data_IF_667206317245
#
_entry.id   IF_667206317245
#
_cell.length_a   1.000
_cell.length_b   1.000
_cell.length_c   1.000
_cell.angle_alpha   90.00
_cell.angle_beta   90.00
_cell.angle_gamma   90.00
#
_symmetry.space_group_name_H-M   'P 1'
#
loop_
_entity.id
_entity.type
_entity.pdbx_description
1 polymer ?
#
# COMPACT_ATOMS: atom_id res chain seq x y z
N UNK A 1 9.14 -11.42 6.49
CA UNK A 1 7.67 -11.62 7.07
C UNK A 1 7.65 -11.85 8.28
N UNK A 2 6.85 -11.20 8.98
CA UNK A 2 7.39 -10.76 10.47
C UNK A 2 5.67 -10.70 10.97
N UNK A 3 5.24 -11.64 11.75
CA UNK A 3 3.84 -11.09 11.99
C UNK A 3 3.58 -9.90 13.15
N UNK A 4 3.10 -8.98 12.79
CA UNK A 4 2.98 -7.54 13.78
C UNK A 4 2.15 -7.84 14.85
N UNK A 5 1.44 -8.88 15.30
CA UNK A 5 1.13 -9.36 16.41
C UNK A 5 1.67 -10.16 17.41
N UNK A 6 3.02 -10.91 17.24
CA UNK A 6 3.70 -11.87 18.07
C UNK A 6 3.99 -11.07 19.36
N UNK A 7 3.98 -10.00 19.69
CA UNK A 7 4.62 -9.59 21.29
C UNK A 7 3.04 -8.72 21.57
N UNK A 8 1.89 -8.80 21.05
CA UNK A 8 0.51 -7.86 21.42
C UNK A 8 -0.12 -8.98 22.01
N UNK A 9 -1.04 -8.64 23.30
CA UNK A 9 -2.17 -9.14 23.42
C UNK A 9 -3.58 -8.60 22.62
N UNK A 10 -4.11 -9.78 22.26
CA UNK A 10 -5.66 -9.16 21.69
C UNK A 10 -6.44 -9.59 22.75
N UNK A 11 -7.64 -8.59 22.20
CA UNK A 11 -8.44 -8.41 23.16
C UNK A 11 -9.43 -9.56 23.39
N UNK A 12 -9.38 -10.63 22.02
CA UNK A 12 -10.33 -12.07 21.57
C UNK A 12 -9.23 -13.04 22.16
N UNK A 13 -8.34 -12.90 23.08
CA UNK A 13 -7.34 -13.76 24.59
C UNK A 13 -8.52 -14.32 25.19
N UNK A 14 -9.55 -12.98 25.81
CA UNK A 14 -10.32 -13.35 26.58
C UNK A 14 -11.80 -13.78 26.58
N UNK A 15 -11.81 -14.38 25.75
CA UNK A 15 -12.80 -15.10 25.24
C UNK A 15 -12.66 -16.57 25.43
N UNK A 16 -13.31 -16.48 26.12
CA UNK A 16 -13.51 -18.21 27.08
C UNK A 16 -14.13 -19.76 26.27
N UNK A 17 -14.39 -19.00 25.07
CA UNK A 17 -14.86 -20.70 23.89
C UNK A 17 -13.55 -20.13 22.78
N UNK A 18 -12.51 -19.85 23.04
CA UNK A 18 -10.95 -19.43 22.67
C UNK A 18 -10.06 -20.50 23.65
N UNK A 19 -9.71 -21.63 23.52
CA UNK A 19 -8.67 -22.05 23.78
C UNK A 19 -7.52 -21.37 24.10
N UNK A 20 -6.86 -20.87 25.15
CA UNK A 20 -5.75 -20.67 25.62
C UNK A 20 -4.46 -20.84 24.70
N UNK A 21 -4.24 -22.36 24.85
CA UNK A 21 -3.36 -22.48 23.87
C UNK A 21 -3.08 -22.70 22.24
N UNK A 22 -4.89 -22.66 21.81
CA UNK A 22 -4.47 -22.37 20.31
C UNK A 22 -3.86 -20.84 19.62
N UNK A 23 -3.46 -19.92 20.98
CA UNK A 23 -3.00 -18.62 21.09
C UNK A 23 -1.43 -18.84 21.10
N UNK A 24 -1.06 -19.61 21.97
CA UNK A 24 0.28 -20.30 21.83
C UNK A 24 0.52 -20.73 20.73
N UNK A 25 0.12 -21.70 20.09
CA UNK A 25 0.56 -22.73 19.06
C UNK A 25 0.68 -21.75 17.62
N UNK A 26 -0.43 -20.58 17.62
CA UNK A 26 -0.86 -19.60 16.05
C UNK A 26 0.45 -18.26 16.67
N UNK A 27 1.05 -18.26 17.81
CA UNK A 27 2.29 -17.21 18.26
C UNK A 27 3.69 -18.47 17.41
N UNK A 28 3.58 -19.67 17.65
CA UNK A 28 5.16 -20.55 17.68
C UNK A 28 4.80 -20.65 16.54
N UNK A 29 3.56 -20.56 15.63
CA UNK A 29 4.08 -21.00 14.05
C UNK A 29 4.37 -19.66 13.40
N UNK A 30 3.68 -18.18 13.63
CA UNK A 30 3.96 -16.93 13.25
C UNK A 30 5.77 -16.91 13.82
N UNK A 31 5.97 -17.44 14.58
CA UNK A 31 7.10 -16.97 14.72
C UNK A 31 8.34 -18.14 13.78
N UNK A 32 7.99 -19.05 13.47
CA UNK A 32 8.70 -20.28 12.69
C UNK A 32 8.49 -19.47 11.22
N UNK A 33 7.74 -18.93 10.82
CA UNK A 33 7.71 -18.39 9.89
C UNK A 33 7.89 -17.15 9.41
N UNK A 34 8.75 -16.58 10.22
CA UNK A 34 9.41 -15.25 9.90
C UNK A 34 10.08 -15.52 9.33
N UNK A 35 10.61 -14.49 7.92
CA UNK A 35 11.69 -14.48 7.42
C UNK A 35 12.19 -12.75 7.50
N UNK A 36 13.54 -13.18 8.20
CA UNK A 36 14.36 -12.19 8.80
C UNK A 36 15.68 -11.61 7.59
N UNK A 37 15.79 -13.10 6.76
CA UNK A 37 17.05 -13.13 5.22
C UNK A 37 16.25 -12.32 4.00
N UNK A 38 15.12 -11.60 4.47
CA UNK A 38 15.03 -11.09 3.27
C UNK A 38 15.91 -10.15 2.38
N UNK A 39 16.22 -9.82 1.10
CA UNK A 39 17.06 -8.48 0.94
C UNK A 39 16.12 -6.84 0.54
N UNK A 40 15.45 -7.02 1.32
CA UNK A 40 14.38 -6.26 1.52
C UNK A 40 14.89 -4.75 2.96
N UNK A 41 14.73 -3.44 1.94
CA UNK A 41 14.96 -2.60 2.48
C UNK A 41 14.08 -1.23 2.87
N UNK A 42 13.96 -0.61 3.65
CA UNK A 42 12.96 0.35 3.52
C UNK A 42 13.34 1.68 4.45
N UNK A 43 13.43 2.51 3.51
CA UNK A 43 13.43 4.09 3.53
C UNK A 43 12.59 5.00 3.92
N UNK A 44 12.18 5.51 4.70
CA UNK A 44 11.17 6.41 5.41
C UNK A 44 11.64 7.95 5.82
N UNK A 45 10.84 8.89 5.62
CA UNK A 45 10.97 10.21 6.17
C UNK A 45 10.10 11.08 5.83
N UNK A 46 10.20 11.63 6.93
CA UNK A 46 9.18 12.74 7.55
C UNK A 46 9.95 14.30 8.18
N UNK A 47 9.17 15.35 7.60
CA UNK A 47 9.55 16.61 8.25
C UNK A 47 9.99 16.56 9.51
N UNK A 48 8.94 15.73 10.56
CA UNK A 48 8.42 15.81 12.10
C UNK A 48 9.97 14.95 12.62
N UNK A 49 11.08 16.23 13.12
CA UNK A 49 11.57 15.25 14.01
C UNK A 49 11.03 13.95 15.06
N UNK A 50 10.40 14.15 15.80
CA UNK A 50 9.70 13.46 16.55
C UNK A 50 9.07 11.88 16.26
N UNK A 51 8.44 12.11 14.91
CA UNK A 51 8.08 11.20 14.25
C UNK A 51 8.45 10.24 13.55
N UNK A 52 10.52 10.80 13.34
CA UNK A 52 11.18 10.11 12.79
C UNK A 52 11.78 9.40 14.24
N UNK A 53 12.08 9.70 15.25
CA UNK A 53 12.33 8.98 16.75
C UNK A 53 11.77 8.44 16.57
N UNK A 54 10.19 8.74 17.06
CA UNK A 54 9.41 7.55 16.66
C UNK A 54 9.19 6.00 16.16
N UNK A 55 10.06 6.37 14.69
CA UNK A 55 10.07 5.63 13.52
C UNK A 55 10.98 4.43 13.87
N UNK A 56 12.07 5.27 14.53
CA UNK A 56 13.57 4.58 14.18
C UNK A 56 13.30 3.50 16.23
N UNK A 57 12.86 4.13 16.93
CA UNK A 57 12.38 3.38 18.57
C UNK A 57 11.36 2.01 17.81
N UNK A 58 10.28 2.33 17.05
CA UNK A 58 9.34 0.91 16.60
C UNK A 58 9.84 0.47 15.65
N UNK A 59 10.87 1.05 14.96
CA UNK A 59 11.80 -0.43 14.21
C UNK A 59 13.06 -1.10 14.99
N UNK A 60 13.48 -0.78 16.03
CA UNK A 60 14.32 -1.37 16.97
C UNK A 60 13.56 -2.30 17.39
N UNK A 61 12.03 -1.89 18.36
CA UNK A 61 10.99 -2.78 18.95
C UNK A 61 10.56 -3.96 18.19
N UNK A 62 10.41 -3.95 16.64
CA UNK A 62 9.99 -4.84 15.95
C UNK A 62 11.30 -5.55 15.91
N UNK A 63 12.57 -5.69 15.91
CA UNK A 63 14.01 -5.73 15.58
C UNK A 63 13.81 -6.01 13.72
N UNK A 64 13.65 -4.93 12.95
CA UNK A 64 13.79 -4.80 11.65
C UNK A 64 14.67 -3.45 11.72
N UNK A 65 15.30 -3.16 13.09
CA UNK A 65 16.33 -1.17 12.49
C UNK A 65 17.24 -1.71 11.38
N UNK A 66 17.66 -2.88 11.25
CA UNK A 66 18.96 -2.91 10.43
C UNK A 66 17.99 -3.31 8.87
N UNK A 67 17.00 -2.74 9.00
CA UNK A 67 16.23 -2.99 7.38
C UNK A 67 15.80 -1.64 7.09
N UNK A 68 15.28 -0.98 8.37
CA UNK A 68 14.32 0.52 8.23
C UNK A 68 15.69 1.59 8.46
N UNK A 69 15.56 1.95 7.31
CA UNK A 69 16.12 3.85 7.73
C UNK A 69 15.14 4.68 7.57
N UNK A 70 15.26 5.46 9.30
CA UNK A 70 14.87 6.71 8.81
C UNK A 70 15.24 8.13 9.19
N UNK A 71 15.51 8.99 8.43
CA UNK A 71 15.66 10.11 8.65
C UNK A 71 14.66 11.48 8.39
N UNK A 72 15.14 12.47 8.86
CA UNK A 72 14.03 13.85 8.97
C UNK A 72 14.48 14.35 7.70
N UNK A 73 13.61 14.40 6.87
CA UNK A 73 13.68 15.27 5.01
C UNK A 73 12.30 15.83 5.22
N UNK A 74 12.73 17.06 4.26
CA UNK A 74 11.41 17.78 3.50
C UNK A 74 10.99 16.25 1.73
N UNK A 75 9.80 16.69 1.86
CA UNK A 75 9.45 16.25 0.62
C UNK A 75 9.97 16.57 -1.08
N UNK A 76 10.13 17.99 -0.39
CA UNK A 76 10.99 18.75 -1.78
C UNK A 76 12.26 18.41 -1.97
N UNK A 77 13.27 17.75 -0.94
CA UNK A 77 14.59 17.27 -1.06
C UNK A 77 14.76 15.72 -1.03
N UNK A 78 13.36 14.53 -1.23
CA UNK A 78 13.00 13.44 -1.50
C UNK A 78 12.91 13.56 -3.08
N UNK A 79 14.36 12.37 -3.27
CA UNK A 79 14.83 11.79 -4.26
C UNK A 79 14.67 9.82 -4.31
N UNK A 80 13.55 9.64 -5.26
CA UNK A 80 13.32 7.85 -5.00
C UNK A 80 14.69 7.72 -6.06
N UNK A 81 14.72 6.38 -5.77
CA UNK A 81 15.72 5.48 -6.61
C UNK A 81 14.80 4.71 -7.43
N UNK A 82 15.21 4.71 -8.68
CA UNK A 82 14.37 3.93 -9.92
C UNK A 82 13.59 2.32 -9.82
N UNK A 83 14.23 1.47 -8.69
CA UNK A 83 13.86 0.45 -8.44
C UNK A 83 12.48 0.59 -7.12
N UNK A 84 12.54 1.40 -6.80
CA UNK A 84 11.75 1.94 -5.74
C UNK A 84 10.18 1.80 -5.54
N UNK A 85 9.82 1.28 -4.77
CA UNK A 85 8.37 1.87 -4.64
C UNK A 85 8.04 2.64 -3.01
N UNK A 86 7.38 3.62 -3.79
CA UNK A 86 7.27 4.91 -3.10
C UNK A 86 5.88 4.79 -2.15
N UNK A 87 5.67 4.53 -1.10
CA UNK A 87 4.31 4.79 -0.42
C UNK A 87 4.56 6.31 0.55
N UNK A 88 3.37 6.68 0.27
CA UNK A 88 2.82 8.00 0.98
C UNK A 88 1.74 8.04 0.70
N UNK A 89 0.93 9.00 2.57
CA UNK A 89 -0.28 9.42 2.83
C UNK A 89 0.23 10.61 3.46
N UNK A 90 0.33 11.82 2.04
CA UNK A 90 0.29 13.08 2.87
C UNK A 90 -0.79 13.71 3.45
N UNK A 91 -0.27 14.62 4.53
CA UNK A 91 -1.49 15.31 5.64
C UNK A 91 -2.42 15.32 4.64
N UNK A 92 -3.51 15.47 4.48
CA UNK A 92 -4.74 16.31 4.53
C UNK A 92 -5.91 16.48 5.67
N UNK A 93 -6.55 17.59 5.35
CA UNK A 93 -7.91 17.96 6.27
C UNK A 93 -7.44 18.97 7.24
N UNK A 94 -8.11 18.81 8.47
CA UNK A 94 -7.58 19.80 9.56
C UNK A 94 -5.91 19.44 10.07
N UNK A 95 -5.00 18.29 9.83
CA UNK A 95 -3.90 18.20 9.93
C UNK A 95 -3.12 19.66 9.40
N UNK A 96 -3.26 19.63 7.55
CA UNK A 96 -2.83 20.90 7.40
C UNK A 96 -3.65 22.00 6.67
N UNK A 97 -3.68 23.24 7.94
CA UNK A 97 -4.15 24.14 7.59
C UNK A 97 -4.90 25.01 6.51
N UNK A 98 -4.68 24.62 5.34
CA UNK A 98 -5.45 24.74 4.18
C UNK A 98 -5.47 23.52 2.98
N UNK A 99 -6.53 23.85 2.52
CA UNK A 99 -6.51 23.14 0.98
C UNK A 99 -5.14 23.23 0.23
N UNK A 100 -4.52 24.81 0.04
CA UNK A 100 -3.56 25.32 -0.89
C UNK A 100 -2.51 24.47 -0.11
N UNK A 101 -2.26 24.27 1.21
CA UNK A 101 -0.71 23.37 1.38
C UNK A 101 -0.85 21.98 0.92
N UNK A 102 -2.00 21.41 1.10
CA UNK A 102 -1.99 19.81 0.52
C UNK A 102 -1.71 20.21 -1.20
N UNK A 103 -2.46 20.78 -1.64
CA UNK A 103 -2.13 20.95 -3.64
C UNK A 103 -0.39 20.94 -3.57
N UNK A 104 -0.04 22.76 -2.87
CA UNK A 104 1.25 22.33 -2.50
C UNK A 104 2.52 21.39 -2.65
N UNK A 105 1.84 20.28 -1.59
CA UNK A 105 2.75 19.31 -1.18
C UNK A 105 2.34 18.41 -2.72
N UNK A 106 1.20 18.34 -2.72
CA UNK A 106 1.11 17.41 -4.24
C UNK A 106 1.94 17.15 -5.48
N UNK A 107 2.10 18.84 -5.65
CA UNK A 107 2.70 19.40 -6.72
C UNK A 107 4.12 19.45 -6.38
N UNK A 108 5.19 18.95 -5.25
CA UNK A 108 5.93 18.90 -5.07
C UNK A 108 6.46 17.71 -5.17
N UNK A 109 5.82 16.69 -5.13
CA UNK A 109 6.07 15.58 -5.30
C UNK A 109 5.78 15.06 -6.71
N UNK A 110 4.68 15.29 -7.05
CA UNK A 110 4.67 15.43 -8.55
C UNK A 110 6.14 15.90 -9.43
N UNK A 111 7.01 17.03 -8.92
CA UNK A 111 7.98 17.33 -9.63
C UNK A 111 9.08 16.29 -9.26
N UNK A 112 9.20 15.91 -7.93
CA UNK A 112 10.24 15.02 -7.32
C UNK A 112 9.77 13.55 -8.29
N UNK A 113 9.40 13.09 -8.27
CA UNK A 113 8.59 12.03 -8.86
C UNK A 113 9.04 12.16 -10.62
N UNK A 114 8.86 13.15 -11.15
CA UNK A 114 9.54 14.03 -12.26
C UNK A 114 10.84 13.65 -12.78
N UNK A 115 11.70 14.36 -11.51
CA UNK A 115 12.94 14.55 -11.79
C UNK A 115 13.86 12.58 -11.23
N UNK A 116 13.10 12.73 -10.15
CA UNK A 116 13.16 11.20 -9.74
C UNK A 116 12.67 9.74 -9.79
N UNK A 117 12.34 9.31 -11.46
CA UNK A 117 11.10 8.07 -11.36
C UNK A 117 11.95 6.92 -10.29
N UNK A 118 10.49 6.59 -10.44
CA UNK A 118 10.84 4.90 -9.24
C UNK A 118 9.64 4.12 -9.61
N UNK A 119 9.86 3.13 -9.82
CA UNK A 119 8.99 2.05 -10.31
C UNK A 119 7.19 1.99 -9.66
N UNK A 120 7.09 2.99 -8.87
CA UNK A 120 5.72 2.83 -8.88
C UNK A 120 5.86 4.13 -7.54
N UNK A 121 4.55 4.70 -7.94
CA UNK A 121 4.11 5.69 -6.65
C UNK A 121 2.73 5.23 -5.83
N UNK A 122 2.47 5.12 -4.81
CA UNK A 122 1.33 4.78 -4.22
C UNK A 122 1.26 5.65 -2.70
N UNK A 123 -0.17 6.58 -3.37
CA UNK A 123 -0.82 7.87 -2.50
C UNK A 123 -2.03 7.74 -1.97
N UNK A 124 -1.97 7.60 -0.82
CA UNK A 124 -3.59 7.42 -0.40
C UNK A 124 -3.59 8.96 0.27
N UNK A 125 -5.07 9.27 -0.13
CA UNK A 125 -5.19 11.01 0.70
C UNK A 125 -6.90 10.96 0.11
N UNK A 126 -7.28 12.37 1.30
CA UNK A 126 -9.05 12.67 1.11
C UNK A 126 -8.91 13.78 0.10
N UNK A 127 -8.03 14.63 -0.56
CA UNK A 127 -7.32 15.31 -2.09
C UNK A 127 -7.91 14.38 -2.83
N UNK A 128 -9.22 14.74 -3.48
CA UNK A 128 -9.93 14.38 -4.88
C UNK A 128 -9.80 14.88 -5.83
N UNK A 129 -8.72 16.52 -6.01
CA UNK A 129 -8.10 16.54 -6.89
C UNK A 129 -6.92 16.42 -7.22
N UNK A 130 -5.76 15.12 -6.23
CA UNK A 130 -4.27 15.02 -6.15
C UNK A 130 -4.24 14.88 -7.62
N UNK A 131 -4.93 14.12 -8.31
CA UNK A 131 -3.96 14.00 -10.01
C UNK A 131 -3.97 15.75 -10.43
N UNK A 132 -4.31 16.50 -10.50
CA UNK A 132 -4.83 18.07 -11.08
C UNK A 132 -3.67 18.38 -10.28
N UNK A 133 -3.13 18.19 -9.04
CA UNK A 133 -1.86 18.57 -8.18
C UNK A 133 -1.10 18.24 -8.69
N UNK A 134 -0.96 17.37 -8.44
CA UNK A 134 0.24 15.89 -8.70
C UNK A 134 1.08 15.91 -10.11
N UNK A 135 -0.27 16.46 -11.24
CA UNK A 135 0.47 16.98 -12.62
C UNK A 135 0.25 15.52 -13.39
N UNK A 136 0.09 14.41 -13.06
CA UNK A 136 -0.31 13.37 -14.00
C UNK A 136 -1.22 12.63 -13.18
N UNK A 137 -2.19 11.78 -14.29
CA UNK A 137 -2.88 11.03 -14.46
C UNK A 137 -2.49 9.64 -13.17
N UNK A 138 -3.40 8.90 -12.43
CA UNK A 138 -3.05 7.53 -12.21
C UNK A 138 -3.22 6.80 -13.13
N UNK A 139 -2.67 5.36 -12.96
CA UNK A 139 -2.85 4.47 -13.44
C UNK A 139 -3.87 3.66 -13.27
N UNK A 140 -4.55 4.12 -11.71
CA UNK A 140 -6.00 3.17 -11.10
C UNK A 140 -6.05 4.13 -9.72
N UNK A 141 -6.99 4.39 -9.60
CA UNK A 141 -7.83 4.54 -8.62
C UNK A 141 -8.30 3.57 -7.77
N UNK A 142 -8.43 3.85 -6.08
CA UNK A 142 -9.16 2.71 -5.26
C UNK A 142 -9.63 3.39 -3.94
N UNK A 143 -10.96 3.58 -4.02
CA UNK A 143 -11.66 4.03 -3.09
C UNK A 143 -11.65 3.27 -1.88
N UNK A 144 -11.13 4.45 -0.51
CA UNK A 144 -10.67 3.72 0.67
C UNK A 144 -11.47 4.88 1.54
N UNK A 145 -11.44 4.22 2.68
CA UNK A 145 -11.99 5.09 4.05
C UNK A 145 -10.38 5.23 5.34
N UNK A 146 -10.00 6.03 5.83
CA UNK A 146 -9.66 6.49 6.90
C UNK A 146 -10.51 6.55 7.71
N UNK A 147 -10.72 5.86 8.59
CA UNK A 147 -11.59 6.26 9.65
C UNK A 147 -13.15 6.59 9.19
N UNK A 148 -13.30 8.02 9.28
CA UNK A 148 -14.93 7.95 8.55
C UNK A 148 -14.36 8.91 7.48
N UNK A 149 -13.42 9.08 7.39
CA UNK A 149 -12.76 9.70 6.13
C UNK A 149 -12.54 9.27 4.78
N UNK A 150 -13.36 9.07 3.71
CA UNK A 150 -13.54 8.88 2.54
C UNK A 150 -12.34 9.51 1.87
N UNK A 151 -11.25 8.44 1.21
CA UNK A 151 -9.64 8.73 0.50
C UNK A 151 -10.09 8.10 -0.74
N UNK A 152 -9.03 8.21 -1.28
CA UNK A 152 -8.85 7.87 -2.95
C UNK A 152 -7.09 7.28 -2.60
N UNK A 153 -6.81 5.67 -2.95
CA UNK A 153 -5.46 5.42 -3.44
C UNK A 153 -5.50 5.86 -4.28
N UNK A 154 -4.36 6.59 -5.28
CA UNK A 154 -3.88 6.70 -6.50
C UNK A 154 -2.66 6.10 -6.76
N UNK A 155 -2.92 4.85 -7.91
CA UNK A 155 -1.61 4.30 -8.19
C UNK A 155 -1.14 4.81 -9.04
N UNK A 156 0.76 5.00 -9.61
CA UNK A 156 1.10 5.15 -10.79
C UNK A 156 2.42 4.16 -10.78
N UNK A 157 2.37 3.60 -12.17
CA UNK A 157 3.59 2.71 -11.60
C UNK A 157 3.43 2.13 -13.27
N UNK A 158 4.54 1.59 -14.00
CA UNK A 158 4.78 1.32 -15.20
C UNK A 158 3.60 -0.15 -15.35
N UNK A 159 2.86 -0.04 -16.14
CA UNK A 159 2.18 -1.15 -16.45
C UNK A 159 3.03 -2.47 -17.28
N UNK A 160 3.00 -3.79 -16.48
CA UNK A 160 4.03 -4.83 -16.73
C UNK A 160 3.30 -4.73 -18.28
N UNK A 161 4.30 -4.88 -19.32
CA UNK A 161 3.59 -5.47 -20.75
C UNK A 161 3.88 -6.93 -21.15
N UNK A 162 2.31 -7.00 -20.65
CA UNK A 162 1.53 -8.40 -20.79
C UNK A 162 1.85 -8.65 -22.31
N UNK A 163 2.35 -8.98 -22.85
CA UNK A 163 2.63 -9.91 -24.38
C UNK A 163 1.38 -10.88 -24.33
N UNK A 164 -0.11 -10.12 -24.66
CA UNK A 164 -0.99 -11.16 -24.70
C UNK A 164 -0.83 -12.17 -25.54
N UNK A 165 -0.23 -13.54 -25.36
CA UNK A 165 0.16 -14.36 -25.90
C UNK A 165 -1.42 -14.95 -26.37
N UNK A 166 -2.56 -14.46 -27.07
CA UNK A 166 -3.51 -15.07 -27.67
C UNK A 166 -3.31 -16.41 -27.51
N UNK A 167 -3.97 -17.10 -26.52
CA UNK A 167 -4.85 -18.28 -26.76
C UNK A 167 -5.59 -18.34 -27.72
N UNK A 168 -4.88 -19.29 -28.77
CA UNK A 168 -6.56 -18.91 -29.93
C UNK A 168 -7.87 -19.96 -28.95
N UNK A 169 -9.19 -18.93 -29.23
CA UNK A 169 -10.05 -19.75 -28.64
C UNK A 169 -10.40 -21.05 -29.31
N UNK A 170 -10.30 -22.00 -28.83
CA UNK A 170 -10.93 -23.14 -29.54
C UNK A 170 -12.17 -23.05 -30.43
N UNK A 171 -12.20 -23.14 -31.61
CA UNK A 171 -13.49 -22.77 -32.30
C UNK A 171 -14.28 -24.05 -32.20
N UNK A 172 -15.13 -23.48 -31.48
CA UNK A 172 -16.61 -24.18 -31.25
C UNK A 172 -17.28 -24.14 -32.69
N UNK A 173 -17.13 -25.31 -33.02
CA UNK A 173 -17.88 -25.60 -34.14
C UNK A 173 -19.61 -25.57 -33.46
N UNK A 174 -20.31 -24.67 -34.08
CA UNK A 174 -21.77 -24.62 -34.05
C UNK A 174 -22.41 -25.34 -34.80
N UNK A 175 -22.43 -26.19 -34.10
CA UNK A 175 -23.29 -27.95 -34.83
C UNK A 175 -25.00 -27.32 -34.63
N UNK A 176 -25.64 -26.41 -35.54
CA UNK A 176 -26.93 -26.11 -35.67
C UNK A 176 -28.14 -27.12 -35.62
N UNK A 177 -28.36 -28.22 -34.80
CA UNK A 177 -29.55 -29.04 -34.29
C UNK A 177 -29.43 -29.57 -32.64
N UNK A 178 -30.15 -28.09 -32.00
CA UNK A 178 -31.11 -28.57 -30.92
C UNK A 178 -32.33 -28.15 -31.07
N UNK A 179 -33.07 -29.10 -31.68
CA UNK A 179 -34.70 -28.56 -31.61
C UNK A 179 -35.08 -28.56 -30.02
N UNK A 180 -35.50 -27.59 -29.59
CA UNK A 180 -36.27 -27.77 -28.06
C UNK A 180 -37.45 -28.07 -28.68
N UNK A 181 -38.13 -29.22 -28.68
CA UNK A 181 -39.82 -29.68 -27.64
C UNK A 181 -40.09 -28.86 -26.69
N UNK A 182 -41.31 -27.75 -26.45
CA UNK A 182 -41.74 -27.63 -25.80
C UNK A 182 -43.28 -28.31 -25.51
N UNK A 183 -42.86 -29.31 -24.39
CA UNK A 183 -44.18 -29.80 -24.06
C UNK A 183 -44.97 -28.81 -23.41
N UNK A 184 -46.25 -28.63 -23.95
CA UNK A 184 -47.38 -27.92 -23.02
C UNK A 184 -47.83 -28.97 -21.64
N UNK A 185 -48.03 -28.29 -20.87
CA UNK A 185 -48.66 -28.83 -19.33
C UNK A 185 -49.80 -27.86 -19.41
#
# INVERSE_FOLDING_TARGET
>A
NIAPGLKRRFAAERYSFVPASLWAEQRQKALAESKLDVGFEAFGYDIDPAAVALANANAKLAGVEKRCHFEVADVADFAAKPEAIVLTNPPYGERMNTIEGAAKLARTLGRQMAEHPCAGLYAITADMEFESHYGKRANKRRKMYNGMIPCQLYMYYEAPKFEHKAKPMPKQGFDGKRTVEFKKK
#
